data_IF_589321270617
#
_entry.id   IF_589321270617
#
_cell.length_a   1.000
_cell.length_b   1.000
_cell.length_c   1.000
_cell.angle_alpha   90.00
_cell.angle_beta   90.00
_cell.angle_gamma   90.00
#
_symmetry.space_group_name_H-M   'P 1'
#
loop_
_entity.id
_entity.type
_entity.pdbx_description
1 polymer ?
#
# COMPACT_ATOMS: atom_id res chain seq x y z
N UNK A 1 -11.84 2.81 -21.36
CA UNK A 1 -10.17 2.39 -21.69
C UNK A 1 -9.88 3.97 -21.50
N UNK A 2 -10.82 5.25 -21.18
CA UNK A 2 -10.26 6.17 -20.61
C UNK A 2 -11.25 6.75 -19.31
N UNK A 3 -11.90 6.57 -18.85
CA UNK A 3 -12.15 6.30 -17.25
C UNK A 3 -10.94 6.41 -16.26
N UNK A 4 -9.94 5.70 -16.67
CA UNK A 4 -9.41 5.23 -15.37
C UNK A 4 -8.20 6.70 -14.96
N UNK A 5 -7.94 7.17 -16.29
CA UNK A 5 -7.05 8.55 -15.93
C UNK A 5 -8.36 9.45 -15.43
N UNK A 6 -9.19 9.95 -15.64
CA UNK A 6 -10.38 10.93 -15.21
C UNK A 6 -10.39 10.93 -14.01
N UNK A 7 -10.39 9.26 -13.21
CA UNK A 7 -10.43 9.39 -11.92
C UNK A 7 -9.57 9.44 -10.98
N UNK A 8 -8.28 9.59 -11.22
CA UNK A 8 -7.41 9.77 -10.38
C UNK A 8 -6.38 11.53 -10.28
N UNK A 9 -7.02 11.83 -11.33
CA UNK A 9 -6.64 13.76 -11.15
C UNK A 9 -8.32 14.28 -10.19
N UNK A 10 -9.22 13.93 -9.22
CA UNK A 10 -9.86 14.49 -8.72
C UNK A 10 -9.26 13.80 -6.80
N UNK A 11 -8.87 12.25 -6.95
CA UNK A 11 -8.50 11.58 -6.27
C UNK A 11 -7.19 12.17 -5.50
N UNK A 12 -6.04 12.52 -6.78
CA UNK A 12 -4.68 12.80 -6.42
C UNK A 12 -4.61 14.16 -5.92
N UNK A 13 -5.87 15.28 -6.29
CA UNK A 13 -5.68 16.34 -5.60
C UNK A 13 -6.01 16.23 -3.56
N UNK A 14 -7.03 15.13 -3.30
CA UNK A 14 -7.66 14.72 -2.09
C UNK A 14 -6.62 14.13 -1.18
N UNK A 15 -5.68 13.34 -2.16
CA UNK A 15 -4.62 12.56 -1.50
C UNK A 15 -3.32 12.54 -1.72
N UNK A 16 -2.99 13.40 -0.38
CA UNK A 16 -2.16 14.50 0.31
C UNK A 16 -1.29 13.81 0.59
N UNK A 17 0.34 13.09 0.46
CA UNK A 17 1.29 12.57 1.38
C UNK A 17 2.13 13.42 1.57
N UNK A 18 1.87 14.09 2.41
CA UNK A 18 2.98 14.59 3.41
C UNK A 18 4.07 14.51 3.54
N UNK A 19 4.32 12.88 3.96
CA UNK A 19 5.44 12.00 4.82
C UNK A 19 6.56 11.74 3.37
N UNK A 20 6.29 12.61 2.09
CA UNK A 20 7.21 12.42 0.62
C UNK A 20 8.56 13.15 0.66
N UNK A 21 7.81 14.20 1.04
CA UNK A 21 8.72 15.29 1.32
C UNK A 21 9.73 15.83 2.36
N UNK A 22 9.29 14.84 3.51
CA UNK A 22 10.57 14.84 4.69
C UNK A 22 11.32 13.55 4.52
N UNK A 23 13.03 13.97 5.09
CA UNK A 23 13.67 12.89 5.48
C UNK A 23 13.08 11.90 5.74
N UNK A 24 14.26 10.69 5.83
CA UNK A 24 13.70 9.51 6.39
C UNK A 24 14.21 9.60 7.89
N UNK A 25 15.02 10.19 8.25
CA UNK A 25 15.09 10.41 9.58
C UNK A 25 13.80 11.08 10.62
N UNK A 26 13.31 12.23 9.93
CA UNK A 26 12.32 12.65 10.53
C UNK A 26 11.63 12.13 10.17
N UNK A 27 10.87 11.11 9.04
CA UNK A 27 9.78 10.04 8.57
C UNK A 27 9.99 9.33 10.26
N UNK A 28 11.09 8.66 10.29
CA UNK A 28 11.20 7.41 11.13
C UNK A 28 10.46 8.16 12.89
N UNK A 29 11.01 9.26 13.16
CA UNK A 29 10.67 9.90 14.37
C UNK A 29 9.31 10.47 14.52
N UNK A 30 8.37 10.28 13.16
CA UNK A 30 6.96 10.44 12.69
C UNK A 30 5.88 9.40 13.49
N UNK A 31 6.99 7.98 12.63
CA UNK A 31 6.47 6.95 12.95
C UNK A 31 7.07 6.37 14.19
N UNK A 32 7.43 6.78 14.75
CA UNK A 32 7.64 5.94 16.36
C UNK A 32 8.33 4.98 16.10
N UNK A 33 9.45 5.54 15.14
CA UNK A 33 10.33 3.66 14.95
C UNK A 33 11.78 4.17 15.02
N UNK A 34 12.49 3.58 16.35
CA UNK A 34 13.24 4.40 17.09
C UNK A 34 14.91 3.30 16.37
N UNK A 35 14.83 2.42 15.91
CA UNK A 35 16.22 1.49 15.29
C UNK A 35 15.29 1.15 13.60
N UNK A 36 15.75 1.82 12.68
CA UNK A 36 15.84 1.32 11.13
C UNK A 36 16.21 -0.14 10.49
N UNK A 37 16.84 -0.89 11.60
CA UNK A 37 17.66 -1.67 11.14
C UNK A 37 16.47 -3.29 12.48
N UNK A 38 16.20 -2.88 13.47
CA UNK A 38 15.62 -3.86 14.47
C UNK A 38 13.91 -3.54 13.70
N UNK A 39 13.49 -2.68 13.23
CA UNK A 39 12.02 -1.97 12.74
C UNK A 39 11.44 -1.97 14.19
N UNK A 40 10.02 -1.96 13.69
CA UNK A 40 9.08 -1.84 14.74
C UNK A 40 9.01 -3.25 15.95
N UNK A 41 8.98 -2.66 17.21
CA UNK A 41 8.95 -3.66 18.42
C UNK A 41 7.42 -4.41 18.30
N UNK A 42 7.02 -5.84 18.33
CA UNK A 42 5.90 -6.54 18.32
C UNK A 42 5.04 -6.23 19.55
N UNK A 43 5.50 -5.60 20.39
CA UNK A 43 4.45 -4.69 21.59
C UNK A 43 3.82 -3.27 21.02
N UNK A 44 4.47 -2.60 20.36
CA UNK A 44 4.31 -1.33 19.26
C UNK A 44 3.61 -1.34 18.65
N UNK A 45 3.55 -2.32 17.54
CA UNK A 45 2.80 -2.87 16.88
C UNK A 45 1.87 -3.45 16.90
N UNK A 46 1.14 -4.36 18.33
CA UNK A 46 0.00 -4.97 18.39
C UNK A 46 -1.08 -3.60 19.00
N UNK A 47 -0.10 -2.50 19.84
CA UNK A 47 -0.75 -1.12 19.94
C UNK A 47 -1.41 -0.21 19.18
N UNK A 48 -0.44 -0.24 17.76
CA UNK A 48 -0.98 0.22 16.64
C UNK A 48 -2.08 -0.66 15.88
N UNK A 49 -2.11 -1.36 15.51
CA UNK A 49 -2.96 -2.59 15.38
C UNK A 49 -4.41 -2.67 16.23
N UNK A 50 -4.45 -2.43 17.56
CA UNK A 50 -5.57 -2.40 18.77
C UNK A 50 -5.84 -0.15 18.26
N UNK A 51 -5.20 0.74 17.86
CA UNK A 51 -5.71 2.21 18.00
C UNK A 51 -6.25 2.30 16.68
N UNK A 52 -5.67 1.76 15.21
CA UNK A 52 -6.29 2.07 13.87
C UNK A 52 -6.70 1.16 13.14
N UNK A 53 -6.79 -0.19 13.93
CA UNK A 53 -7.32 -0.99 12.76
C UNK A 53 -6.60 -1.71 12.28
N UNK A 54 -7.16 -3.21 11.27
CA UNK A 54 -6.25 -4.33 10.43
C UNK A 54 -6.21 -3.34 8.85
N UNK A 55 -5.08 -3.45 8.49
CA UNK A 55 -4.77 -3.50 7.30
C UNK A 55 -5.94 -4.07 6.57
N UNK A 56 -7.05 -3.52 5.97
CA UNK A 56 -7.78 -4.18 5.42
C UNK A 56 -8.63 -2.91 4.83
N UNK A 57 -8.64 -2.90 3.36
CA UNK A 57 -9.73 -2.22 2.68
C UNK A 57 -11.17 -2.52 2.41
N UNK A 58 -11.69 -1.50 2.69
CA UNK A 58 -13.38 -2.19 2.64
C UNK A 58 -14.02 -2.86 1.19
N UNK A 59 -14.27 -4.31 1.34
CA UNK A 59 -14.41 -4.62 0.24
C UNK A 59 -15.79 -3.60 -0.84
N UNK A 60 -15.65 -3.96 -2.06
CA UNK A 60 -16.30 -2.77 -3.01
C UNK A 60 -18.05 -3.09 -2.90
N UNK A 61 -18.48 -4.41 -2.16
CA UNK A 61 -19.32 -4.86 -1.80
C UNK A 61 -19.49 -5.61 -0.80
N UNK A 62 -20.27 -4.68 -0.16
CA UNK A 62 -20.35 -5.33 1.50
C UNK A 62 -21.68 -6.09 1.98
N UNK A 63 -21.90 -7.46 2.03
CA UNK A 63 -23.34 -7.90 1.88
C UNK A 63 -22.85 -8.31 3.29
N UNK A 64 -24.39 -7.75 4.18
CA UNK A 64 -25.30 -8.16 5.23
C UNK A 64 -25.19 -9.57 5.66
N UNK A 65 -24.96 -9.73 6.84
CA UNK A 65 -24.56 -11.31 7.36
C UNK A 65 -25.81 -12.26 6.64
N UNK A 66 -27.50 -11.61 6.53
CA UNK A 66 -28.35 -11.81 6.29
C UNK A 66 -28.01 -12.78 5.34
N UNK A 67 -27.32 -12.46 4.49
CA UNK A 67 -27.14 -12.64 2.78
C UNK A 67 -26.28 -13.21 2.69
N UNK A 68 -25.44 -14.23 3.03
CA UNK A 68 -24.70 -15.03 3.40
C UNK A 68 -24.54 -16.06 2.18
N UNK A 69 -25.70 -16.75 2.02
CA UNK A 69 -25.98 -17.80 0.96
C UNK A 69 -25.81 -17.21 -0.31
N UNK A 70 -25.58 -15.94 -0.75
CA UNK A 70 -25.11 -15.17 -2.08
C UNK A 70 -23.38 -15.42 -1.90
N UNK A 71 -22.40 -15.65 -0.95
CA UNK A 71 -21.26 -15.01 -1.15
C UNK A 71 -20.47 -15.99 -1.74
N UNK A 72 -20.87 -17.21 -1.93
CA UNK A 72 -20.25 -17.76 -3.41
C UNK A 72 -20.20 -17.38 -5.07
N UNK A 73 -21.96 -16.85 -5.02
CA UNK A 73 -22.27 -15.88 -6.29
C UNK A 73 -21.41 -14.63 -6.51
N UNK A 74 -21.16 -13.70 -5.00
CA UNK A 74 -20.01 -12.62 -4.77
C UNK A 74 -18.85 -12.52 -5.27
N UNK A 75 -18.15 -13.64 -4.46
CA UNK A 75 -16.89 -13.73 -4.46
C UNK A 75 -16.75 -14.50 -6.05
N UNK A 76 -17.64 -14.78 -7.16
CA UNK A 76 -17.45 -14.70 -8.29
C UNK A 76 -17.47 -13.74 -9.25
N UNK A 77 -17.69 -12.32 -8.50
CA UNK A 77 -18.03 -11.52 -9.31
C UNK A 77 -16.59 -10.80 -9.58
N UNK A 78 -16.49 -10.68 -11.36
CA UNK A 78 -15.08 -9.62 -11.21
C UNK A 78 -14.67 -9.07 -10.76
N UNK A 79 -15.00 -8.31 -9.67
CA UNK A 79 -15.09 -6.78 -8.90
C UNK A 79 -14.42 -7.49 -8.17
N UNK A 80 -14.74 -8.11 -7.31
CA UNK A 80 -14.02 -8.92 -6.36
C UNK A 80 -13.23 -10.45 -6.39
N UNK A 81 -12.87 -10.83 -7.31
CA UNK A 81 -11.78 -11.34 -7.78
C UNK A 81 -11.06 -10.27 -7.84
N UNK A 82 -10.74 -9.37 -8.51
CA UNK A 82 -9.63 -8.59 -8.63
C UNK A 82 -9.16 -7.77 -7.46
N UNK A 83 -9.92 -7.71 -6.46
CA UNK A 83 -10.01 -6.88 -5.13
C UNK A 83 -9.47 -7.63 -4.14
N UNK A 84 -9.59 -9.09 -3.88
CA UNK A 84 -8.66 -10.61 -3.47
C UNK A 84 -7.41 -10.80 -3.93
N UNK A 85 -7.65 -10.25 -5.29
CA UNK A 85 -5.71 -10.33 -6.17
C UNK A 85 -4.91 -9.63 -5.84
N UNK A 86 -5.45 -8.45 -5.50
CA UNK A 86 -4.78 -6.99 -5.08
C UNK A 86 -4.30 -7.02 -3.81
N UNK A 87 -5.41 -7.88 -2.66
CA UNK A 87 -4.69 -7.60 -1.16
C UNK A 87 -3.80 -9.17 -0.78
N UNK A 88 -2.48 -8.75 -0.44
CA UNK A 88 -1.72 -10.29 -0.48
C UNK A 88 -2.43 -10.40 1.31
N UNK A 89 -2.12 -12.15 1.11
CA UNK A 89 -2.51 -12.98 2.15
C UNK A 89 -1.31 -12.16 3.54
N UNK A 90 0.12 -12.34 2.87
CA UNK A 90 0.99 -12.45 3.99
C UNK A 90 1.78 -11.21 3.77
N UNK A 91 3.07 -10.55 4.59
CA UNK A 91 3.74 -9.48 4.76
C UNK A 91 5.43 -10.22 5.18
N UNK A 92 6.12 -9.54 4.60
CA UNK A 92 7.40 -10.02 5.23
C UNK A 92 7.61 -8.62 6.06
N UNK A 93 8.26 -8.64 7.25
CA UNK A 93 8.26 -7.24 8.32
C UNK A 93 9.86 -7.58 8.93
N UNK A 94 10.33 -6.74 9.40
CA UNK A 94 10.90 -6.42 10.18
C UNK A 94 10.58 -6.37 11.70
N UNK A 95 10.51 -7.17 12.58
CA UNK A 95 9.88 -6.64 14.00
C UNK A 95 10.74 -7.30 15.15
N UNK A 96 11.12 -6.22 16.08
CA UNK A 96 11.83 -7.31 16.89
C UNK A 96 13.77 -7.44 16.62
N UNK A 97 13.63 -6.86 15.99
CA UNK A 97 15.26 -6.89 15.14
C UNK A 97 14.93 -8.59 13.76
N UNK A 98 14.09 -8.79 14.01
CA UNK A 98 14.01 -10.30 13.24
C UNK A 98 12.98 -10.05 12.09
N UNK A 99 13.40 -10.45 10.76
CA UNK A 99 12.47 -10.77 9.43
C UNK A 99 11.24 -12.36 9.84
N UNK A 100 10.15 -11.79 10.00
CA UNK A 100 8.73 -12.72 10.31
C UNK A 100 7.96 -12.11 8.99
N UNK A 101 6.90 -13.35 8.56
CA UNK A 101 5.98 -13.46 7.61
C UNK A 101 5.13 -13.15 9.31
N UNK A 102 3.97 -12.18 8.50
CA UNK A 102 2.78 -11.48 9.59
C UNK A 102 1.71 -11.85 8.40
N UNK A 103 0.67 -11.79 8.73
CA UNK A 103 -0.54 -11.63 8.07
C UNK A 103 -0.84 -9.75 7.49
N UNK A 104 -0.66 -9.88 6.17
CA UNK A 104 -0.53 -8.77 5.56
C UNK A 104 -1.80 -7.81 6.52
N UNK A 105 -2.90 -8.26 6.63
CA UNK A 105 -3.83 -7.50 7.74
C UNK A 105 -3.19 -7.22 8.99
N UNK A 106 -2.25 -7.45 9.05
CA UNK A 106 -2.00 -7.04 10.88
C UNK A 106 -0.87 -6.51 10.57
N UNK A 107 -0.27 -5.60 9.07
CA UNK A 107 0.41 -4.78 8.86
C UNK A 107 -0.10 -3.52 9.82
N UNK A 108 0.78 -2.62 10.15
CA UNK A 108 0.73 -1.18 10.73
C UNK A 108 1.29 -0.08 10.30
N UNK A 109 1.09 1.09 10.59
CA UNK A 109 1.72 2.75 10.53
C UNK A 109 3.47 2.07 10.65
N UNK A 110 4.34 2.52 9.98
CA UNK A 110 5.97 2.29 11.01
C UNK A 110 6.29 0.78 10.83
N UNK A 111 5.87 -0.17 10.49
CA UNK A 111 6.23 -1.45 9.81
C UNK A 111 7.64 -1.10 8.99
N UNK A 112 8.81 -1.85 9.16
CA UNK A 112 9.53 -2.01 7.71
C UNK A 112 9.47 -3.78 6.85
N UNK A 113 8.90 -3.19 5.90
CA UNK A 113 8.56 -4.70 5.00
C UNK A 113 9.37 -5.10 3.79
N UNK A 114 9.66 -6.24 3.41
CA UNK A 114 10.80 -6.39 1.97
C UNK A 114 9.77 -7.20 1.09
N UNK A 115 10.00 -6.09 0.05
CA UNK A 115 9.14 -6.96 -1.63
C UNK A 115 10.61 -7.35 -2.42
N UNK A 116 9.97 -8.14 -2.80
CA UNK A 116 11.07 -9.29 -3.57
C UNK A 116 9.80 -9.11 -4.93
N UNK A 117 10.65 -9.32 -6.23
CA UNK A 117 10.02 -9.78 -7.54
C UNK A 117 8.93 -11.00 -7.17
N UNK A 118 7.86 -10.58 -8.24
CA UNK A 118 6.49 -11.00 -8.39
C UNK A 118 5.92 -11.02 -6.94
N UNK A 119 5.56 -10.14 -5.70
CA UNK A 119 5.18 -9.80 -4.72
C UNK A 119 4.36 -8.36 -4.93
N UNK A 120 3.15 -8.53 -4.24
CA UNK A 120 2.30 -7.59 -4.27
C UNK A 120 2.53 -6.23 -3.11
N UNK A 121 2.57 -5.19 -3.07
CA UNK A 121 2.75 -4.78 -2.34
C UNK A 121 1.46 -4.22 -1.20
N UNK A 122 1.90 -4.15 -0.04
CA UNK A 122 0.81 -4.90 0.78
C UNK A 122 -0.16 -3.79 1.40
N UNK A 123 0.79 -2.23 1.41
CA UNK A 123 0.27 -1.08 1.96
C UNK A 123 1.00 0.18 1.21
N UNK A 124 0.67 1.21 1.21
CA UNK A 124 1.48 2.44 0.92
C UNK A 124 2.68 2.66 1.83
N UNK A 125 3.87 2.33 0.78
CA UNK A 125 4.90 2.47 1.41
C UNK A 125 5.90 3.49 0.82
N UNK A 126 6.82 3.78 1.59
CA UNK A 126 8.43 4.86 0.94
C UNK A 126 9.65 3.48 1.20
N UNK A 127 10.54 3.63 0.14
CA UNK A 127 11.65 2.72 -0.07
C UNK A 127 12.56 3.27 0.77
N UNK A 128 13.23 2.72 1.50
CA UNK A 128 14.37 3.14 1.92
C UNK A 128 15.47 2.20 1.49
N UNK A 129 15.73 1.51 0.81
CA UNK A 129 16.89 0.79 -0.03
C UNK A 129 16.14 -0.39 -0.98
N UNK A 130 16.98 -0.12 -2.05
CA UNK A 130 16.58 -0.60 -3.21
C UNK A 130 17.65 -1.77 -3.64
N UNK A 131 17.35 -2.63 -4.40
CA UNK A 131 18.35 -3.74 -4.96
C UNK A 131 18.19 -4.07 -6.61
N UNK A 132 18.94 -4.31 -7.13
CA UNK A 132 18.54 -4.92 -8.63
C UNK A 132 17.46 -4.49 -9.41
N UNK A 133 17.64 -3.03 -9.58
CA UNK A 133 16.98 -2.27 -10.55
C UNK A 133 15.49 -2.46 -10.49
N UNK A 134 14.86 -1.91 -8.87
CA UNK A 134 13.12 -2.30 -8.70
C UNK A 134 12.80 -1.65 -9.79
N UNK A 135 11.47 -2.59 -10.58
CA UNK A 135 10.26 -1.77 -11.09
C UNK A 135 8.88 -2.53 -10.71
N UNK A 136 8.25 -1.71 -10.53
CA UNK A 136 6.99 -1.69 -10.35
C UNK A 136 5.85 -1.41 -11.48
N UNK A 137 4.65 -2.63 -11.33
CA UNK A 137 3.88 -2.29 -12.40
C UNK A 137 2.78 -2.27 -11.07
N UNK A 138 2.47 -0.85 -12.31
CA UNK A 138 0.66 -0.03 -11.78
C UNK A 138 0.13 -0.12 -12.38
N UNK A 139 -0.02 -0.91 -13.57
CA UNK A 139 -0.95 -0.92 -14.53
C UNK A 139 -2.70 -0.41 -14.23
N UNK A 140 -2.65 -1.16 -12.94
CA UNK A 140 -4.30 -0.97 -12.44
C UNK A 140 -4.71 0.79 -12.05
N UNK A 141 -3.73 1.26 -11.97
CA UNK A 141 -4.09 2.53 -11.85
C UNK A 141 -3.26 3.51 -13.02
N UNK A 142 -2.76 3.42 -13.89
CA UNK A 142 -2.40 4.18 -14.51
C UNK A 142 -1.61 3.05 -15.93
N UNK A 143 -2.62 3.75 -16.98
CA UNK A 143 -2.55 3.23 -18.06
C UNK A 143 -1.67 3.97 -18.96
N UNK A 144 -1.25 5.23 -18.71
CA UNK A 144 -0.37 5.54 -19.81
C UNK A 144 1.29 5.83 -19.60
N UNK A 145 1.78 5.24 -18.12
CA UNK A 145 2.97 4.86 -17.67
C UNK A 145 2.58 3.67 -16.38
N UNK A 146 2.61 2.64 -16.92
CA UNK A 146 2.13 1.22 -16.10
C UNK A 146 3.26 0.76 -15.15
N UNK A 147 4.48 0.69 -15.89
CA UNK A 147 5.70 0.78 -15.44
C UNK A 147 6.44 1.79 -14.44
N UNK A 148 6.84 1.38 -13.62
CA UNK A 148 7.82 2.57 -12.93
C UNK A 148 9.26 1.90 -12.57
N UNK A 149 10.40 2.31 -12.55
CA UNK A 149 11.29 1.98 -12.19
C UNK A 149 11.34 3.20 -10.80
N UNK A 150 12.23 2.36 -9.79
CA UNK A 150 11.65 2.92 -8.17
C UNK A 150 13.06 2.74 -7.81
N UNK A 151 13.29 3.56 -6.92
CA UNK A 151 14.48 3.84 -5.82
C UNK A 151 14.36 4.49 -4.90
N UNK A 152 15.63 4.39 -3.93
CA UNK A 152 15.61 5.04 -2.61
C UNK A 152 16.21 6.29 -2.72
N UNK A 153 15.55 7.76 -2.63
CA UNK A 153 15.82 8.57 -2.65
C UNK A 153 16.34 9.27 -0.99
N UNK A 154 18.10 9.88 -1.05
CA UNK A 154 18.46 10.27 0.37
C UNK A 154 18.14 11.32 0.53
N UNK A 155 17.64 12.40 0.36
CA UNK A 155 16.34 14.01 0.06
C UNK A 155 16.13 14.67 -1.08
N UNK A 156 14.71 14.73 -0.24
CA UNK A 156 13.84 15.86 -1.91
C UNK A 156 13.49 15.14 -2.49
N UNK A 157 12.32 15.46 -2.96
CA UNK A 157 11.29 14.85 -4.26
C UNK A 157 11.93 15.02 -5.25
N UNK A 158 11.95 14.05 -6.32
CA UNK A 158 12.88 13.60 -7.73
C UNK A 158 11.37 14.24 -8.94
N UNK A 159 10.10 14.24 -7.96
CA UNK A 159 8.99 14.75 -8.87
C UNK A 159 8.29 15.41 -8.06
N UNK A 160 7.82 16.47 -8.76
CA UNK A 160 6.11 17.41 -8.28
C UNK A 160 4.91 16.32 -7.82
N UNK A 161 4.85 15.75 -9.07
CA UNK A 161 3.38 14.85 -8.81
C UNK A 161 3.72 13.09 -8.10
N UNK A 162 2.83 13.39 -7.07
CA UNK A 162 2.79 11.98 -6.02
C UNK A 162 3.22 10.75 -6.84
N UNK A 163 2.20 10.41 -7.87
CA UNK A 163 2.70 9.28 -8.40
C UNK A 163 3.71 8.73 -9.46
N UNK A 164 4.63 10.00 -9.48
CA UNK A 164 5.55 9.89 -10.18
C UNK A 164 6.97 10.06 -9.42
N UNK A 165 6.48 10.09 -7.94
CA UNK A 165 7.43 9.41 -7.28
C UNK A 165 8.55 8.16 -6.91
N UNK A 166 9.68 7.74 -7.46
CA UNK A 166 10.51 7.38 -7.41
C UNK A 166 10.59 6.30 -6.29
N UNK A 167 10.52 6.91 -5.19
CA UNK A 167 10.91 6.50 -3.80
C UNK A 167 9.15 5.81 -2.92
N UNK A 168 8.30 5.91 -3.49
CA UNK A 168 6.99 5.53 -2.94
C UNK A 168 6.38 4.23 -3.63
N UNK A 169 5.95 3.18 -3.03
CA UNK A 169 5.01 2.19 -3.46
C UNK A 169 3.87 2.05 -2.76
N UNK A 170 2.68 1.76 -3.90
CA UNK A 170 1.67 1.92 -3.66
C UNK A 170 0.64 0.57 -3.19
N UNK A 171 0.11 0.41 -2.24
CA UNK A 171 -0.76 -1.04 -2.39
C UNK A 171 -1.40 -1.66 -3.66
N UNK A 172 -1.65 -2.66 -3.67
CA UNK A 172 -2.60 -2.99 -5.09
C UNK A 172 -1.32 -3.02 -6.65
N UNK A 173 0.16 -2.82 -6.10
CA UNK A 173 0.90 -2.65 -7.49
C UNK A 173 1.85 -4.12 -6.98
N UNK A 174 2.39 -4.03 -8.12
CA UNK A 174 3.12 -5.80 -7.99
C UNK A 174 4.69 -5.14 -8.20
N UNK A 175 5.52 -5.53 -7.74
CA UNK A 175 6.93 -5.76 -8.23
C UNK A 175 6.96 -6.76 -9.05
N UNK A 176 8.03 -6.23 -10.16
CA UNK A 176 8.17 -7.07 -11.47
C UNK A 176 9.52 -7.37 -11.22
N UNK A 177 10.76 -6.44 -10.73
CA UNK A 177 11.90 -7.13 -11.02
C UNK A 177 12.73 -6.26 -9.35
N UNK A 178 13.39 -6.72 -9.14
CA UNK A 178 14.51 -6.48 -8.00
C UNK A 178 13.68 -6.87 -6.54
N UNK A 179 14.00 -6.13 -5.52
CA UNK A 179 14.31 -5.98 -3.37
C UNK A 179 14.00 -4.71 -3.47
N UNK A 180 12.92 -4.82 -2.68
CA UNK A 180 13.05 -3.26 -2.12
C UNK A 180 13.05 -3.53 0.02
N UNK A 181 13.15 -2.89 0.53
CA UNK A 181 13.22 -2.41 1.90
C UNK A 181 12.46 -0.91 2.03
N UNK A 182 10.97 -1.16 2.83
CA UNK A 182 10.14 -0.18 2.66
C UNK A 182 9.41 -0.13 4.16
N UNK A 183 9.25 1.25 4.28
CA UNK A 183 8.35 1.12 5.51
C UNK A 183 6.55 2.20 5.29
N UNK A 184 6.21 1.57 5.75
CA UNK A 184 4.73 1.71 5.92
C UNK A 184 4.29 2.75 6.32
N UNK A 185 3.69 3.63 5.24
CA UNK A 185 3.18 5.34 5.56
C UNK A 185 1.81 4.96 5.89
N UNK A 186 0.93 4.30 5.02
CA UNK A 186 -0.26 4.27 5.08
C UNK A 186 -1.27 3.15 4.88
N UNK A 187 -1.87 2.15 5.79
CA UNK A 187 -2.74 0.95 6.06
C UNK A 187 -3.81 1.12 5.49
N UNK A 188 -4.82 0.37 4.87
CA UNK A 188 -6.41 0.04 5.04
C UNK A 188 -6.73 1.05 4.20
N UNK A 189 -8.09 1.40 4.11
CA UNK A 189 -8.82 2.63 3.85
C UNK A 189 -8.20 3.73 3.40
N UNK A 190 -7.27 3.99 4.11
CA UNK A 190 -6.27 5.38 4.08
C UNK A 190 -5.14 5.11 2.82
N UNK A 191 -5.04 4.18 2.27
CA UNK A 191 -4.10 3.58 0.98
C UNK A 191 -4.58 4.48 -0.15
N UNK A 192 -3.86 4.75 -1.05
CA UNK A 192 -4.17 5.17 -2.39
C UNK A 192 -5.29 3.96 -2.96
N UNK A 193 -4.66 2.71 -2.51
CA UNK A 193 -6.17 1.77 -3.32
C UNK A 193 -7.36 1.93 -2.59
N UNK A 194 -7.24 1.69 -1.06
CA UNK A 194 -8.71 2.21 0.10
C UNK A 194 -9.47 3.62 -0.65
N UNK A 195 -9.20 4.76 -1.04
CA UNK A 195 -9.57 5.94 -1.79
C UNK A 195 -9.86 5.30 -2.87
N UNK A 196 -9.31 4.80 -3.59
CA UNK A 196 -9.84 4.35 -5.40
C UNK A 196 -11.29 3.39 -4.82
N UNK A 197 -11.25 2.39 -4.25
CA UNK A 197 -12.35 1.36 -3.51
C UNK A 197 -13.56 2.04 -3.10
N UNK A 198 -13.24 3.40 -2.25
CA UNK A 198 -14.32 4.09 -1.65
C UNK A 198 -15.27 5.24 -2.36
N UNK A 199 -13.87 5.92 -3.93
CA UNK A 199 -14.38 6.52 -4.58
C UNK A 199 -15.34 6.08 -5.59
N UNK A 200 -14.94 5.07 -6.09
CA UNK A 200 -15.81 3.81 -7.07
C UNK A 200 -17.17 3.50 -6.46
N UNK A 201 -17.10 3.57 -5.42
CA UNK A 201 -18.36 2.93 -4.06
C UNK A 201 -19.13 4.03 -4.91
N UNK A 202 -19.14 5.30 -4.33
CA UNK A 202 -19.71 6.91 -4.70
C UNK A 202 -20.59 7.00 -6.30
N UNK A 203 -19.52 6.65 -7.21
CA UNK A 203 -19.92 7.06 -8.33
C UNK A 203 -20.74 5.57 -8.68
N UNK A 204 -20.50 4.57 -8.17
CA UNK A 204 -21.24 3.46 -8.14
C UNK A 204 -23.11 3.40 -8.12
N UNK A 205 -23.38 4.61 -7.50
CA UNK A 205 -24.62 4.82 -6.68
C UNK A 205 -25.73 5.83 -7.72
N UNK A 206 -25.05 6.46 -8.50
CA UNK A 206 -25.76 7.63 -9.55
C UNK A 206 -25.36 6.98 -10.71
#
# INVERSE_FOLDING_TARGET
>A
MAESSLLIDPISKEYDLRERLIDLDTLYGILGLSNPEAGLDSKTALMKLQRDGLNKVTPPINLPSWMCCLLPCVKSLPKIQLYNRMCPETARVMRDGRMMVVDAADLVVGDIIFLKSDSIVPADCRIIECKDHLQVDRSYFFSENPVMECYSLGSSSASNHLFYQPDLCFMASRVITGEAKAVVIRTGDKTFWGYMCLYKRRDSFL
#
